data_IF_714072150318
#
_entry.id   IF_714072150318
#
_cell.length_a   1.000
_cell.length_b   1.000
_cell.length_c   1.000
_cell.angle_alpha   90.00
_cell.angle_beta   90.00
_cell.angle_gamma   90.00
#
_symmetry.space_group_name_H-M   'P 1'
#
loop_
_entity.id
_entity.type
_entity.pdbx_description
1 polymer ?
#
# COMPACT_ATOMS: atom_id res chain seq x y z
N UNK A 1 28.74 -14.83 4.07
CA UNK A 1 28.08 -14.05 3.26
C UNK A 1 27.24 -14.71 2.38
N UNK A 2 26.49 -14.79 2.45
CA UNK A 2 24.94 -15.33 1.81
C UNK A 2 24.90 -14.53 0.89
N UNK A 3 24.29 -14.99 -0.58
CA UNK A 3 23.94 -14.88 -1.94
C UNK A 3 22.87 -13.83 -1.43
N UNK A 4 23.27 -12.23 -2.32
CA UNK A 4 21.80 -11.36 -1.90
C UNK A 4 21.14 -11.23 -3.20
N UNK A 5 20.59 -12.29 -3.33
CA UNK A 5 19.61 -12.50 -4.65
C UNK A 5 18.01 -12.15 -4.62
N UNK A 6 17.13 -11.06 -3.90
CA UNK A 6 16.22 -10.62 -3.82
C UNK A 6 15.75 -10.48 -5.16
N UNK A 7 14.53 -11.53 -6.09
CA UNK A 7 14.25 -10.86 -7.05
C UNK A 7 13.67 -9.23 -7.52
N UNK A 8 13.12 -8.59 -6.44
CA UNK A 8 12.73 -7.26 -6.32
C UNK A 8 13.07 -6.37 -5.77
N UNK A 9 14.32 -5.37 -6.09
CA UNK A 9 14.94 -4.76 -5.92
C UNK A 9 14.94 -2.67 -6.44
N UNK A 10 15.47 -2.01 -5.84
CA UNK A 10 15.54 -0.66 -6.26
C UNK A 10 16.41 0.10 -6.58
N UNK A 11 16.65 0.53 -8.02
CA UNK A 11 17.85 1.69 -8.98
C UNK A 11 17.04 2.47 -8.68
N UNK A 12 17.86 3.78 -8.39
CA UNK A 12 17.12 5.23 -9.02
C UNK A 12 15.33 4.68 -8.28
N UNK A 13 15.12 5.86 -9.67
CA UNK A 13 13.92 6.02 -9.13
C UNK A 13 12.73 5.17 -9.81
N UNK A 14 13.75 3.61 -10.00
CA UNK A 14 12.93 2.42 -10.32
C UNK A 14 12.76 1.40 -9.60
N UNK A 15 11.68 0.44 -9.39
CA UNK A 15 11.49 -0.20 -8.69
C UNK A 15 11.77 -1.83 -9.69
N UNK A 16 12.78 -2.32 -9.67
CA UNK A 16 13.02 -3.53 -10.32
C UNK A 16 12.55 -5.08 -9.84
N UNK A 17 12.37 -5.96 -11.29
CA UNK A 17 11.85 -7.18 -10.73
C UNK A 17 13.47 -7.98 -11.65
N UNK A 18 14.40 -8.87 -11.03
CA UNK A 18 15.21 -9.51 -11.68
C UNK A 18 16.08 -8.33 -13.13
N UNK A 19 16.41 -7.63 -12.02
CA UNK A 19 17.21 -6.15 -13.43
C UNK A 19 16.49 -5.63 -14.21
N UNK A 20 14.92 -5.37 -14.41
CA UNK A 20 14.51 -4.86 -15.45
C UNK A 20 13.18 -4.17 -14.42
N UNK A 21 13.23 -2.78 -15.00
CA UNK A 21 11.71 -2.23 -14.58
C UNK A 21 10.78 -2.83 -14.38
N UNK A 22 9.74 -2.77 -13.25
CA UNK A 22 8.27 -3.47 -13.11
C UNK A 22 7.18 -2.71 -13.99
N UNK A 23 6.36 -3.26 -14.80
CA UNK A 23 5.35 -2.37 -14.91
C UNK A 23 3.75 -3.21 -14.79
N UNK A 24 3.93 -3.37 -13.00
CA UNK A 24 3.15 -4.54 -12.84
C UNK A 24 2.13 -3.36 -11.80
N UNK A 25 0.60 -3.28 -12.10
CA UNK A 25 -0.32 -2.60 -11.48
C UNK A 25 -0.93 -3.65 -10.71
N UNK A 26 -1.99 -3.02 -9.63
CA UNK A 26 -2.53 -4.08 -8.42
C UNK A 26 -3.91 -3.53 -8.36
N UNK A 27 -4.18 -3.86 -6.85
CA UNK A 27 -5.78 -3.69 -6.23
C UNK A 27 -5.11 -3.71 -4.53
N UNK A 28 -6.15 -2.80 -3.68
CA UNK A 28 -6.11 -2.94 -2.43
C UNK A 28 -7.58 -4.33 -2.27
N UNK A 29 -7.17 -4.86 -1.12
CA UNK A 29 -8.15 -6.10 -1.12
C UNK A 29 -7.94 -6.61 -0.01
N UNK A 30 -9.42 -7.43 1.01
CA UNK A 30 -9.76 -7.93 2.25
C UNK A 30 -9.63 -9.26 2.03
N UNK A 31 -8.68 -9.78 2.28
CA UNK A 31 -8.71 -11.42 2.01
C UNK A 31 -8.59 -11.73 3.80
N UNK A 32 -8.02 -10.79 4.56
CA UNK A 32 -7.97 -10.89 5.68
C UNK A 32 -9.05 -11.47 6.26
N UNK A 33 -10.62 -10.88 5.56
CA UNK A 33 -11.67 -10.90 6.13
C UNK A 33 -12.18 -12.52 5.29
N UNK A 34 -11.65 -12.82 4.45
CA UNK A 34 -12.18 -13.95 3.39
C UNK A 34 -11.35 -13.71 2.18
N UNK A 35 -10.58 -14.93 2.12
CA UNK A 35 -9.66 -15.69 0.81
C UNK A 35 -10.41 -15.55 -0.43
N UNK A 36 -10.32 -14.14 -1.53
CA UNK A 36 -11.04 -14.21 -2.48
C UNK A 36 -10.58 -15.51 -3.76
N UNK A 37 -11.21 -15.64 -4.74
CA UNK A 37 -11.41 -15.86 -5.41
C UNK A 37 -10.16 -15.25 -6.56
N UNK A 38 -9.03 -16.03 -6.85
CA UNK A 38 -7.52 -15.74 -7.12
C UNK A 38 -7.81 -15.67 -8.94
N UNK A 39 -8.53 -16.62 -9.52
CA UNK A 39 -8.90 -17.02 -10.45
C UNK A 39 -9.79 -15.46 -11.61
N UNK A 40 -10.35 -14.62 -10.55
CA UNK A 40 -11.08 -13.65 -11.12
C UNK A 40 -10.07 -12.41 -11.39
N UNK A 41 -8.84 -12.18 -10.66
CA UNK A 41 -7.79 -11.66 -10.35
C UNK A 41 -6.61 -11.87 -11.25
N UNK A 42 -6.89 -12.75 -12.01
CA UNK A 42 -5.67 -13.28 -12.88
C UNK A 42 -6.56 -12.51 -14.33
N UNK A 43 -7.81 -12.95 -14.87
CA UNK A 43 -8.59 -12.16 -15.59
C UNK A 43 -8.35 -10.86 -15.97
N UNK A 44 -8.49 -9.91 -14.12
CA UNK A 44 -8.13 -8.46 -14.67
C UNK A 44 -6.35 -8.27 -14.36
N UNK A 45 -5.54 -9.37 -14.59
CA UNK A 45 -3.98 -8.79 -14.77
C UNK A 45 -3.40 -8.31 -13.81
N UNK A 46 -3.94 -8.74 -12.63
CA UNK A 46 -3.66 -7.65 -10.96
C UNK A 46 -2.02 -8.72 -10.87
N UNK A 47 -1.00 -7.86 -10.00
CA UNK A 47 0.41 -8.67 -10.53
C UNK A 47 0.57 -8.21 -8.75
N UNK A 48 -0.03 -7.30 -8.12
CA UNK A 48 0.34 -6.79 -6.88
C UNK A 48 -0.53 -6.48 -6.25
N UNK A 49 -0.99 -6.75 -4.73
CA UNK A 49 -2.06 -7.05 -3.85
C UNK A 49 -1.63 -6.19 -2.69
N UNK A 50 -2.29 -5.15 -1.88
CA UNK A 50 -1.80 -4.47 -0.98
C UNK A 50 -3.20 -4.94 -0.09
N UNK A 51 -2.77 -5.77 1.16
CA UNK A 51 -3.46 -6.15 1.90
C UNK A 51 -4.08 -5.74 2.98
N UNK A 52 -4.74 -5.17 2.79
CA UNK A 52 -5.89 -4.41 4.16
C UNK A 52 -5.56 -5.29 5.43
N UNK A 53 -4.75 -4.93 6.60
CA UNK A 53 -4.75 -5.56 7.86
C UNK A 53 -5.13 -4.51 8.47
N UNK A 54 -6.55 -4.68 9.05
CA UNK A 54 -7.32 -3.75 10.16
C UNK A 54 -7.08 -3.75 11.60
N UNK A 55 -6.37 -4.64 12.31
CA UNK A 55 -6.52 -5.58 12.86
C UNK A 55 -5.13 -6.02 13.18
N UNK A 56 -4.09 -5.06 13.17
CA UNK A 56 -2.48 -5.84 13.33
C UNK A 56 -2.11 -6.34 14.65
N UNK A 57 -2.30 -6.54 15.78
CA UNK A 57 -2.39 -7.07 16.76
C UNK A 57 -2.56 -8.64 17.06
N UNK A 58 -3.83 -8.88 16.70
CA UNK A 58 -4.74 -9.74 16.61
C UNK A 58 -4.58 -10.69 14.96
N UNK A 59 -4.33 -10.06 14.25
CA UNK A 59 -3.63 -10.65 12.94
C UNK A 59 -2.64 -12.39 13.09
N UNK A 60 -3.36 -13.40 12.84
CA UNK A 60 -2.31 -14.46 12.61
C UNK A 60 -1.71 -14.18 11.55
N UNK A 61 -0.20 -14.68 12.18
CA UNK A 61 0.84 -14.83 10.99
C UNK A 61 0.80 -15.95 10.24
N UNK A 62 0.61 -16.77 11.09
CA UNK A 62 0.44 -18.27 10.56
C UNK A 62 -0.63 -19.17 10.89
N UNK A 63 -0.62 -20.37 10.70
CA UNK A 63 -1.55 -21.08 10.85
C UNK A 63 -3.42 -20.84 10.56
N UNK A 64 -3.97 -21.16 11.60
CA UNK A 64 -5.59 -21.26 10.81
C UNK A 64 -6.77 -20.03 10.86
N UNK A 65 -7.19 -19.53 10.18
CA UNK A 65 -8.11 -18.50 10.90
C UNK A 65 -8.57 -18.23 12.06
N UNK A 66 -8.48 -17.26 12.48
CA UNK A 66 -8.80 -17.35 14.49
C UNK A 66 -9.97 -16.12 14.34
N UNK A 67 -11.02 -16.11 15.65
CA UNK A 67 -11.67 -15.08 15.51
C UNK A 67 -10.77 -14.11 16.07
N UNK A 68 -10.97 -12.68 15.81
CA UNK A 68 -10.77 -11.51 16.97
C UNK A 68 -11.64 -11.01 18.06
N UNK A 69 -11.08 -10.02 18.99
CA UNK A 69 -12.20 -9.50 20.02
C UNK A 69 -13.34 -9.21 19.17
N UNK A 70 -13.50 -8.12 18.06
CA UNK A 70 -15.11 -8.18 17.63
C UNK A 70 -15.59 -9.41 16.73
N UNK A 71 -15.37 -10.96 16.54
CA UNK A 71 -15.87 -11.61 16.39
C UNK A 71 -15.33 -11.65 14.96
N UNK A 72 -14.76 -11.09 14.18
CA UNK A 72 -14.01 -11.10 12.93
C UNK A 72 -13.49 -12.48 12.46
N UNK A 73 -13.55 -12.96 11.11
CA UNK A 73 -12.66 -14.36 11.18
C UNK A 73 -11.47 -13.33 10.73
N UNK A 74 -10.19 -13.86 11.00
CA UNK A 74 -8.71 -12.83 10.38
C UNK A 74 -8.22 -14.53 9.90
N UNK A 75 -7.80 -14.45 8.24
CA UNK A 75 -7.04 -15.29 7.75
C UNK A 75 -5.51 -15.21 7.60
N UNK A 76 -4.75 -16.14 8.06
CA UNK A 76 -3.64 -16.07 8.30
C UNK A 76 -2.86 -14.79 7.61
N UNK A 77 -1.82 -14.46 7.91
CA UNK A 77 -1.32 -13.39 6.26
C UNK A 77 -0.14 -14.65 5.82
N UNK A 78 0.09 -15.83 5.80
CA UNK A 78 0.79 -16.77 5.19
C UNK A 78 -0.15 -17.37 4.54
N UNK A 79 -1.18 -17.32 4.67
CA UNK A 79 -2.47 -18.28 3.79
C UNK A 79 -2.77 -17.62 2.75
N UNK A 80 -2.55 -16.05 3.40
CA UNK A 80 -3.18 -14.94 2.04
C UNK A 80 -1.46 -14.69 0.89
N UNK A 81 -0.50 -14.84 1.64
CA UNK A 81 0.27 -14.83 0.52
C UNK A 81 0.74 -16.15 -0.19
N UNK A 82 0.65 -17.24 0.40
CA UNK A 82 0.72 -18.60 -0.27
C UNK A 82 -0.51 -18.08 -1.16
N UNK A 83 -1.52 -18.11 -1.29
CA UNK A 83 -2.56 -17.91 -2.35
C UNK A 83 -2.28 -17.04 -3.50
N UNK A 84 -1.80 -15.71 -3.72
CA UNK A 84 -1.04 -14.78 -4.02
C UNK A 84 0.29 -15.00 -4.90
N UNK A 85 0.71 -16.02 -3.94
CA UNK A 85 2.07 -16.67 -4.85
C UNK A 85 2.59 -17.64 -5.52
N UNK A 86 0.98 -18.61 -5.56
CA UNK A 86 0.47 -19.69 -6.58
C UNK A 86 0.64 -18.98 -7.64
N UNK A 87 -0.07 -17.62 -7.82
CA UNK A 87 -0.48 -17.07 -9.05
C UNK A 87 0.78 -15.96 -9.39
N UNK A 88 1.86 -15.97 -8.96
CA UNK A 88 3.03 -15.35 -9.37
C UNK A 88 2.33 -13.41 -9.12
N UNK A 89 1.86 -13.67 -7.70
CA UNK A 89 1.78 -11.94 -7.57
C UNK A 89 2.44 -11.53 -6.45
N UNK A 90 2.81 -10.21 -6.21
CA UNK A 90 3.12 -9.50 -5.33
C UNK A 90 2.55 -9.30 -3.81
N UNK A 91 2.63 -9.46 -2.55
CA UNK A 91 1.85 -9.30 -1.76
C UNK A 91 2.07 -7.62 -0.72
N UNK A 92 1.62 -7.05 -0.98
CA UNK A 92 2.33 -5.80 0.34
C UNK A 92 1.18 -6.14 1.21
N UNK A 93 1.80 -6.13 2.61
CA UNK A 93 1.29 -6.65 3.82
C UNK A 93 1.10 -5.62 4.82
N UNK A 94 -0.04 -4.47 4.73
CA UNK A 94 0.01 -3.01 4.95
C UNK A 94 -1.20 -2.75 6.76
N UNK A 95 -0.77 -2.51 7.25
CA UNK A 95 -1.35 -2.18 8.95
C UNK A 95 -2.15 -0.99 8.35
N UNK A 96 -3.85 -1.28 8.31
CA UNK A 96 -4.79 -0.39 8.46
C UNK A 96 -5.52 0.07 10.01
N UNK A 97 -5.50 -0.85 10.75
CA UNK A 97 -5.60 -0.75 12.23
C UNK A 97 -5.07 -1.13 13.22
N UNK A 98 -5.32 -1.17 14.51
CA UNK A 98 -5.18 -1.37 15.63
C UNK A 98 -6.58 -1.82 16.41
N UNK A 99 -6.51 -3.41 17.10
CA UNK A 99 -7.44 -3.53 18.25
C UNK A 99 -6.46 -3.30 19.58
N UNK A 100 -7.23 -2.61 20.66
CA UNK A 100 -6.34 -2.43 21.88
C UNK A 100 -7.19 -3.84 22.52
N UNK A 101 -6.59 -4.33 24.19
CA UNK A 101 -7.12 -5.27 25.18
C UNK A 101 -8.42 -5.49 25.09
N UNK A 102 -9.13 -4.20 25.02
CA UNK A 102 -10.55 -4.10 25.40
C UNK A 102 -11.47 -4.31 23.91
N UNK A 103 -10.64 -4.55 23.09
CA UNK A 103 -11.53 -4.53 21.84
C UNK A 103 -12.07 -3.31 21.23
N UNK A 104 -11.33 -2.00 21.47
CA UNK A 104 -11.60 -0.87 20.79
C UNK A 104 -10.80 -1.08 19.39
N UNK A 105 -11.30 -0.33 18.69
CA UNK A 105 -10.31 -0.45 17.65
C UNK A 105 -10.03 1.20 17.53
N UNK A 106 -9.01 1.11 16.59
CA UNK A 106 -8.05 2.22 16.36
C UNK A 106 -7.65 2.10 14.76
N UNK A 107 -8.38 3.05 13.75
CA UNK A 107 -7.77 3.09 12.64
C UNK A 107 -6.42 3.80 12.68
N UNK A 108 -5.48 3.64 11.89
CA UNK A 108 -4.14 4.30 11.78
C UNK A 108 -4.21 5.49 11.20
N UNK A 109 -4.95 6.13 9.83
CA UNK A 109 -5.32 6.65 9.32
C UNK A 109 -4.97 8.04 9.73
N UNK A 110 -4.35 9.44 9.47
CA UNK A 110 -4.08 10.35 9.83
C UNK A 110 -3.48 10.56 11.26
N UNK A 111 -3.15 9.02 12.68
CA UNK A 111 -1.92 9.19 13.59
C UNK A 111 -0.52 9.38 12.96
N UNK A 112 0.01 10.39 14.35
CA UNK A 112 1.44 10.12 14.09
C UNK A 112 1.91 8.90 14.99
N UNK A 113 2.67 8.18 13.83
CA UNK A 113 2.90 6.59 14.87
C UNK A 113 3.94 6.43 16.24
N UNK A 114 4.76 7.67 15.99
CA UNK A 114 5.51 7.34 17.73
C UNK A 114 4.88 8.16 18.69
N UNK A 115 4.03 8.80 18.64
CA UNK A 115 2.77 9.47 19.54
C UNK A 115 1.83 8.23 20.18
N UNK A 116 1.95 7.10 19.34
CA UNK A 116 0.54 6.18 19.36
C UNK A 116 0.65 5.33 20.43
N UNK A 117 -0.02 5.25 21.58
CA UNK A 117 0.48 4.17 23.08
C UNK A 117 0.97 2.78 23.07
N UNK A 118 0.54 2.37 22.03
CA UNK A 118 0.46 0.71 21.54
C UNK A 118 1.63 1.04 20.33
N UNK A 119 2.53 1.95 20.07
CA UNK A 119 3.85 2.25 18.81
C UNK A 119 4.80 1.19 19.26
N UNK A 120 5.41 0.72 20.52
CA UNK A 120 6.19 -0.31 20.60
C UNK A 120 5.41 -1.72 20.42
N UNK A 121 4.46 -2.11 20.70
CA UNK A 121 4.04 -3.00 20.48
C UNK A 121 3.72 -3.30 18.98
N UNK A 122 3.40 -2.47 18.15
CA UNK A 122 3.13 -2.68 16.76
C UNK A 122 4.72 -2.97 16.45
N UNK A 123 5.70 -1.87 16.76
CA UNK A 123 7.00 -2.57 16.07
C UNK A 123 7.22 -4.07 16.18
N UNK A 124 7.14 -4.56 17.78
CA UNK A 124 6.81 -5.97 17.81
C UNK A 124 6.39 -6.89 16.82
N UNK A 125 4.97 -6.81 16.99
CA UNK A 125 4.31 -7.45 15.85
C UNK A 125 4.59 -7.15 14.12
N UNK A 126 5.16 -5.99 14.22
CA UNK A 126 5.76 -5.60 12.62
C UNK A 126 7.23 -6.38 12.59
N UNK A 127 8.00 -6.25 13.57
CA UNK A 127 9.12 -7.71 13.80
C UNK A 127 8.68 -9.23 13.70
N UNK A 128 7.88 -9.55 13.90
CA UNK A 128 7.16 -10.83 13.93
C UNK A 128 7.34 -11.12 12.45
N UNK A 129 6.44 -10.28 11.94
CA UNK A 129 5.77 -10.44 10.42
C UNK A 129 6.98 -10.40 9.44
N UNK A 130 8.12 -9.56 9.76
CA UNK A 130 9.22 -9.39 8.92
C UNK A 130 10.29 -10.89 9.03
N UNK A 131 10.10 -11.30 10.48
CA UNK A 131 10.93 -12.45 10.43
C UNK A 131 10.52 -13.66 9.78
N UNK A 132 9.10 -14.02 9.82
CA UNK A 132 8.13 -14.54 8.78
C UNK A 132 8.56 -14.74 7.80
N UNK A 133 8.40 -13.29 7.26
CA UNK A 133 8.73 -13.11 5.16
C UNK A 133 9.97 -12.97 4.48
N UNK A 134 11.01 -12.30 5.98
CA UNK A 134 12.37 -12.44 5.13
C UNK A 134 12.88 -13.55 4.79
N UNK A 135 13.27 -12.75 3.37
CA UNK A 135 13.71 -13.83 2.31
C UNK A 135 12.53 -14.38 1.11
N UNK A 136 11.40 -14.14 1.44
CA UNK A 136 10.19 -14.11 0.50
C UNK A 136 10.29 -12.56 -0.37
N UNK A 137 11.07 -12.89 -1.31
CA UNK A 137 11.13 -11.40 -2.08
C UNK A 137 9.39 -11.00 -3.06
N UNK A 138 8.93 -11.61 -2.99
CA UNK A 138 7.27 -11.42 -3.22
C UNK A 138 6.39 -10.83 -1.98
N UNK A 139 6.93 -10.59 -0.97
CA UNK A 139 6.29 -10.00 0.05
C UNK A 139 7.32 -8.70 0.65
N UNK A 140 6.11 -7.61 0.26
CA UNK A 140 6.44 -6.29 0.51
C UNK A 140 5.63 -5.63 2.27
N UNK A 141 6.43 -4.84 2.67
CA UNK A 141 5.79 -4.56 4.19
C UNK A 141 5.75 -2.66 4.20
N UNK A 142 4.33 -2.37 4.28
CA UNK A 142 4.19 -0.80 4.62
C UNK A 142 4.41 -0.96 6.03
N UNK A 143 5.13 0.60 6.35
CA UNK A 143 4.93 1.10 7.09
C UNK A 143 4.09 1.10 8.36
N UNK A 144 3.14 1.85 7.73
CA UNK A 144 1.59 2.43 8.29
C UNK A 144 0.65 2.82 7.17
N UNK A 145 -0.61 2.44 7.00
CA UNK A 145 -1.42 3.56 6.30
C UNK A 145 -1.56 4.75 6.59
N UNK A 146 -1.59 5.53 5.62
CA UNK A 146 -2.16 6.77 5.78
C UNK A 146 -1.58 7.83 6.91
N UNK A 147 0.01 7.61 7.38
CA UNK A 147 0.08 8.52 8.93
C UNK A 147 -0.19 10.00 8.56
N UNK A 148 -0.11 10.60 9.46
CA UNK A 148 -0.38 12.37 9.84
C UNK A 148 -1.86 12.61 8.90
N UNK A 149 -2.45 13.48 10.10
CA UNK A 149 -3.23 14.18 9.25
C UNK A 149 -3.76 14.74 7.86
N UNK A 150 -4.43 14.84 7.30
CA UNK A 150 -4.55 15.29 5.88
C UNK A 150 -4.26 17.31 6.62
N UNK A 151 -4.66 17.63 7.08
CA UNK A 151 -5.07 19.33 7.65
C UNK A 151 -4.28 19.46 8.95
N UNK A 152 -3.06 18.86 9.11
CA UNK A 152 -1.88 18.90 10.06
C UNK A 152 -2.50 19.09 11.97
N UNK A 153 -3.89 18.56 12.06
CA UNK A 153 -4.67 19.08 13.20
C UNK A 153 -3.89 18.25 14.26
N UNK A 154 -2.81 17.29 14.12
CA UNK A 154 -2.15 16.30 15.03
C UNK A 154 -1.15 17.07 15.32
N UNK A 155 -0.79 18.19 14.72
CA UNK A 155 1.52 18.52 15.22
C UNK A 155 2.16 17.85 14.06
N UNK A 156 1.65 17.79 12.90
CA UNK A 156 2.86 16.97 12.41
C UNK A 156 3.65 17.83 12.19
N UNK A 157 5.48 17.18 11.99
CA UNK A 157 6.36 18.08 11.39
C UNK A 157 7.15 17.01 10.18
N UNK A 158 8.15 17.80 9.22
CA UNK A 158 8.68 16.88 8.51
C UNK A 158 9.75 16.06 8.94
N UNK A 159 10.66 16.46 9.89
CA UNK A 159 11.03 15.88 10.85
C UNK A 159 10.86 14.87 11.83
N UNK A 160 9.34 14.36 12.55
CA UNK A 160 8.84 13.58 13.37
C UNK A 160 8.53 12.49 12.02
N UNK A 161 7.90 12.79 10.94
CA UNK A 161 8.16 11.62 9.61
C UNK A 161 9.06 11.08 9.27
N UNK A 162 10.64 11.93 9.15
CA UNK A 162 11.73 10.81 9.13
C UNK A 162 11.85 10.52 9.78
N UNK A 163 11.78 10.61 11.20
CA UNK A 163 12.44 9.99 12.35
C UNK A 163 11.24 8.46 12.81
N UNK A 164 10.64 8.77 12.82
CA UNK A 164 9.27 7.55 12.47
C UNK A 164 9.63 6.91 11.37
N UNK A 165 9.61 7.03 10.20
CA UNK A 165 10.07 6.34 9.35
C UNK A 165 12.03 5.32 9.52
N UNK A 166 12.68 6.17 9.74
CA UNK A 166 13.70 5.19 10.27
C UNK A 166 13.77 4.03 11.41
N UNK A 167 12.81 4.65 11.91
CA UNK A 167 12.66 4.17 13.37
C UNK A 167 12.02 2.54 13.17
N UNK A 168 11.09 2.35 12.39
CA UNK A 168 10.70 1.61 11.84
C UNK A 168 11.36 0.38 10.61
N UNK A 169 11.58 1.22 9.67
CA UNK A 169 12.24 0.86 9.43
C UNK A 169 13.83 0.04 9.51
N UNK A 170 14.31 0.94 10.45
CA UNK A 170 15.50 -0.01 11.11
C UNK A 170 15.44 -1.24 12.15
N UNK A 171 13.64 -1.23 12.68
CA UNK A 171 13.01 -2.05 13.69
C UNK A 171 12.98 -3.60 12.59
N UNK A 172 12.64 -2.86 11.36
CA UNK A 172 12.28 -4.48 10.15
C UNK A 172 13.75 -5.38 9.71
N UNK A 173 14.47 -4.23 9.32
CA UNK A 173 16.08 -4.97 9.57
C UNK A 173 17.00 -4.92 9.74
N UNK A 174 16.61 -4.80 10.97
CA UNK A 174 16.92 -5.46 12.23
C UNK A 174 17.01 -6.98 12.69
N UNK A 175 15.70 -7.67 11.75
CA UNK A 175 15.36 -8.94 11.57
C UNK A 175 16.22 -9.65 10.34
N UNK A 176 17.03 -8.81 9.67
CA UNK A 176 17.18 -9.47 8.42
C UNK A 176 16.65 -9.60 6.69
N UNK A 177 15.20 -8.56 7.19
CA UNK A 177 14.37 -8.32 6.15
C UNK A 177 15.01 -7.56 5.26
N UNK A 178 15.49 -8.26 3.78
CA UNK A 178 15.85 -7.59 3.12
C UNK A 178 15.06 -6.89 1.78
N UNK A 179 13.69 -7.61 2.01
CA UNK A 179 13.20 -7.60 0.74
C UNK A 179 12.70 -6.03 0.84
N UNK A 180 11.43 -5.72 0.14
CA UNK A 180 10.73 -3.81 -0.55
C UNK A 180 10.32 -3.49 1.08
N UNK A 181 10.52 -2.31 1.38
CA UNK A 181 9.64 -2.13 2.70
C UNK A 181 9.21 -0.75 1.29
N UNK A 182 8.05 -0.50 2.24
CA UNK A 182 7.07 0.69 1.66
C UNK A 182 7.16 1.71 2.77
N UNK A 183 7.29 2.99 1.93
CA UNK A 183 7.09 4.14 3.09
C UNK A 183 6.19 5.31 2.42
N UNK A 184 5.26 5.24 3.79
CA UNK A 184 3.98 6.22 3.17
C UNK A 184 4.53 7.30 2.87
N UNK A 185 3.57 8.42 2.11
CA UNK A 185 4.02 9.48 2.19
C UNK A 185 2.77 10.62 3.27
N UNK A 186 3.13 12.17 3.63
CA UNK A 186 2.61 12.78 4.72
C UNK A 186 1.34 13.21 4.32
N UNK A 187 0.46 13.80 4.88
CA UNK A 187 -1.24 13.84 4.94
C UNK A 187 -2.18 12.85 4.28
N UNK A 188 -2.04 11.62 5.58
CA UNK A 188 -2.64 10.76 4.84
C UNK A 188 -2.27 10.13 3.66
N UNK A 189 -1.06 10.04 3.73
CA UNK A 189 -0.14 9.31 2.51
C UNK A 189 -0.60 10.10 0.95
N UNK A 190 -1.62 11.13 1.05
CA UNK A 190 -1.70 11.84 -0.22
C UNK A 190 -0.71 13.27 -0.66
N UNK A 191 0.39 13.48 0.10
CA UNK A 191 1.10 14.37 0.04
C UNK A 191 2.84 13.81 0.02
N UNK A 192 3.39 13.79 -1.10
CA UNK A 192 4.79 14.10 -0.81
C UNK A 192 6.16 14.88 -0.89
N UNK A 193 5.23 15.53 -0.31
CA UNK A 193 6.49 16.27 0.59
C UNK A 193 7.38 16.52 1.60
N UNK A 194 6.78 15.28 2.43
CA UNK A 194 8.28 14.88 3.06
C UNK A 194 9.15 13.64 2.25
N UNK A 195 8.50 13.59 1.52
CA UNK A 195 9.32 12.21 0.69
C UNK A 195 10.98 13.29 -0.16
N UNK A 196 10.12 14.63 -0.19
CA UNK A 196 10.86 15.97 -1.18
C UNK A 196 11.64 16.13 -0.69
N UNK A 197 11.45 16.07 1.04
CA UNK A 197 12.28 17.12 1.77
C UNK A 197 13.69 15.84 2.10
N UNK A 198 13.24 14.96 2.47
CA UNK A 198 13.90 13.71 3.54
C UNK A 198 14.21 12.34 2.99
N UNK A 199 13.17 11.93 1.66
CA UNK A 199 13.58 10.88 1.01
C UNK A 199 14.90 9.97 0.66
N UNK A 200 15.67 11.25 0.39
CA UNK A 200 17.10 10.93 0.34
C UNK A 200 18.31 10.25 1.30
N UNK A 201 17.63 10.75 2.44
CA UNK A 201 18.18 10.06 3.95
C UNK A 201 17.63 8.94 3.83
N UNK A 202 16.82 8.28 3.66
CA UNK A 202 16.31 7.19 4.40
C UNK A 202 16.58 6.13 2.53
N UNK A 203 16.92 6.79 1.61
CA UNK A 203 17.04 5.81 0.66
C UNK A 203 18.93 5.73 0.48
N UNK A 204 19.97 6.52 0.91
CA UNK A 204 21.17 7.04 1.30
C UNK A 204 21.33 5.39 2.53
N UNK A 205 20.41 5.87 3.12
CA UNK A 205 20.46 4.71 4.53
C UNK A 205 20.23 3.31 4.95
N UNK A 206 19.21 2.54 3.50
CA UNK A 206 18.72 1.62 3.70
C UNK A 206 18.45 1.69 1.77
N UNK A 207 19.07 0.36 1.48
CA UNK A 207 18.09 -0.60 0.06
C UNK A 207 16.83 -0.51 -0.21
N UNK A 208 16.26 -1.11 -1.15
CA UNK A 208 14.97 -1.36 -1.03
C UNK A 208 14.29 -0.87 -0.42
N UNK A 209 13.78 0.22 -0.63
CA UNK A 209 12.97 1.59 -0.09
C UNK A 209 11.81 2.04 -1.44
N UNK A 210 10.79 2.21 -1.25
CA UNK A 210 9.41 2.55 -2.34
C UNK A 210 9.12 3.27 -1.52
N UNK A 211 8.69 4.35 -2.02
CA UNK A 211 7.27 5.51 -1.28
C UNK A 211 6.05 5.06 -1.74
N UNK A 212 5.12 5.21 -0.44
CA UNK A 212 4.15 4.70 -1.18
C UNK A 212 3.23 5.98 -1.25
N UNK A 213 2.01 6.67 -1.65
CA UNK A 213 1.63 7.75 -2.21
C UNK A 213 0.19 7.38 -2.59
N UNK A 214 -0.88 8.16 -2.17
CA UNK A 214 -2.44 7.55 -2.45
C UNK A 214 -3.27 8.82 -2.98
N UNK A 215 -3.72 8.53 -4.29
CA UNK A 215 -4.28 9.26 -5.25
C UNK A 215 -5.98 9.58 -4.90
N UNK A 216 -6.22 10.54 -4.40
CA UNK A 216 -7.40 10.98 -4.08
C UNK A 216 -7.24 12.59 -4.14
N UNK A 217 -7.99 13.47 -3.63
CA UNK A 217 -8.03 14.89 -3.69
C UNK A 217 -6.84 15.51 -3.95
N UNK A 218 -5.71 15.17 -3.53
CA UNK A 218 -4.46 15.74 -3.31
C UNK A 218 -3.92 15.63 -4.76
N UNK A 219 -4.47 14.55 -5.36
CA UNK A 219 -3.70 14.25 -7.00
C UNK A 219 -5.00 14.49 -7.85
N UNK A 220 -5.95 14.36 -7.82
CA UNK A 220 -7.55 13.98 -8.52
C UNK A 220 -8.40 15.28 -8.63
N UNK A 221 -8.02 16.14 -7.58
CA UNK A 221 -9.23 17.64 -7.80
C UNK A 221 -8.15 18.67 -8.05
N UNK A 222 -8.72 19.68 -9.40
CA UNK A 222 -7.49 19.85 -10.09
C UNK A 222 -6.26 19.43 -10.64
N UNK A 223 -6.02 18.37 -10.40
CA UNK A 223 -5.22 17.07 -11.32
C UNK A 223 -5.17 17.50 -13.05
N UNK A 224 -4.47 17.52 -13.73
CA UNK A 224 -4.75 17.01 -15.15
C UNK A 224 -3.71 16.86 -15.34
N UNK A 225 -3.28 16.42 -16.58
CA UNK A 225 -1.90 15.42 -16.98
C UNK A 225 -0.78 15.65 -17.20
N UNK A 226 -0.35 17.42 -17.34
CA UNK A 226 0.78 18.32 -17.21
C UNK A 226 1.06 18.54 -15.52
N UNK A 227 -0.27 18.26 -14.31
CA UNK A 227 0.46 19.07 -13.19
C UNK A 227 0.63 17.73 -12.65
N UNK A 228 0.10 16.35 -12.97
CA UNK A 228 0.57 14.95 -12.56
C UNK A 228 1.85 14.28 -12.96
N UNK A 229 2.00 15.42 -14.58
CA UNK A 229 3.37 14.64 -15.12
C UNK A 229 4.38 15.51 -14.68
N UNK A 230 4.13 16.80 -14.15
CA UNK A 230 5.63 17.29 -13.28
C UNK A 230 5.70 16.77 -12.17
N UNK A 231 4.87 16.39 -11.55
CA UNK A 231 4.62 15.87 -9.99
C UNK A 231 5.84 14.51 -9.90
N UNK A 232 5.17 13.81 -10.79
CA UNK A 232 5.87 12.72 -11.60
C UNK A 232 7.54 12.58 -11.15
N UNK A 233 7.38 13.89 -12.52
CA UNK A 233 8.62 14.13 -13.22
C UNK A 233 9.86 14.36 -11.82
N UNK A 234 9.28 14.97 -11.12
CA UNK A 234 9.98 15.53 -9.56
C UNK A 234 10.65 14.70 -8.46
N UNK A 235 9.57 13.82 -8.67
CA UNK A 235 9.68 12.37 -7.88
C UNK A 235 10.90 11.87 -8.50
N UNK A 236 10.90 11.47 -9.74
CA UNK A 236 11.76 10.93 -10.73
C UNK A 236 12.99 11.65 -10.30
N UNK A 237 13.18 12.41 -10.86
CA UNK A 237 14.41 13.24 -10.79
C UNK A 237 14.94 13.11 -10.18
N UNK A 238 14.51 13.08 -8.60
CA UNK A 238 14.66 12.96 -7.12
C UNK A 238 15.57 11.29 -6.96
N UNK A 239 15.34 10.57 -7.86
CA UNK A 239 15.78 9.72 -7.78
C UNK A 239 14.89 8.61 -6.65
N UNK A 240 13.54 8.09 -6.31
CA UNK A 240 12.63 8.23 -5.42
C UNK A 240 11.57 7.01 -6.03
N UNK A 241 11.70 5.66 -6.01
CA UNK A 241 10.63 4.99 -6.27
C UNK A 241 9.59 4.69 -5.96
N UNK A 242 8.64 5.62 -6.38
CA UNK A 242 7.05 5.62 -5.90
C UNK A 242 6.19 3.99 -6.61
N UNK A 243 5.19 4.28 -5.73
CA UNK A 243 3.92 3.36 -6.04
C UNK A 243 2.78 4.18 -5.54
N UNK A 244 1.68 4.05 -6.47
CA UNK A 244 0.58 4.76 -5.87
C UNK A 244 -0.17 3.52 -5.16
N UNK A 245 -0.21 3.05 -4.18
CA UNK A 245 -0.84 2.03 -2.79
C UNK A 245 -2.02 2.48 -2.72
N UNK A 246 -2.89 3.48 -3.27
CA UNK A 246 -4.36 3.84 -3.67
C UNK A 246 -4.53 4.61 -4.53
N UNK A 247 -5.50 4.52 -5.20
CA UNK A 247 -6.05 5.16 -5.99
C UNK A 247 -8.18 5.05 -5.86
N UNK A 248 -8.84 6.06 -5.88
CA UNK A 248 -10.25 5.57 -5.65
C UNK A 248 -11.01 6.82 -6.09
N UNK A 249 -12.18 6.40 -7.04
CA UNK A 249 -13.03 7.53 -7.87
C UNK A 249 -14.05 8.55 -6.61
N UNK A 250 -14.19 7.81 -4.99
CA UNK A 250 -14.76 8.67 -4.06
C UNK A 250 -13.84 8.89 -2.91
N UNK A 251 -13.96 10.42 -2.28
CA UNK A 251 -13.52 10.17 -0.72
C UNK A 251 -14.19 11.10 -0.39
N UNK A 252 -13.78 12.08 0.54
CA UNK A 252 -13.94 13.02 1.30
C UNK A 252 -14.71 14.39 0.75
N UNK A 253 -13.90 14.64 -0.16
CA UNK A 253 -14.78 15.94 -1.36
C UNK A 253 -15.40 15.18 -2.42
N UNK A 254 -16.42 14.09 -2.56
CA UNK A 254 -17.42 13.29 -2.82
C UNK A 254 -16.53 12.84 -4.58
N UNK A 255 -17.14 12.78 -5.48
CA UNK A 255 -16.71 11.72 -6.62
C UNK A 255 -16.06 12.47 -7.43
N UNK A 256 -14.64 12.19 -7.79
CA UNK A 256 -13.67 12.42 -8.33
C UNK A 256 -13.51 12.31 -9.84
N UNK A 257 -12.14 13.07 -10.72
CA UNK A 257 -11.90 11.67 -12.10
C UNK A 257 -10.72 11.22 -11.86
N UNK A 258 -10.47 10.26 -12.43
CA UNK A 258 -8.92 9.32 -12.45
C UNK A 258 -8.45 9.32 -13.89
N UNK A 259 -8.83 9.57 -15.25
CA UNK A 259 -8.65 9.51 -16.32
C UNK A 259 -7.18 9.86 -16.69
N UNK A 260 -7.14 11.44 -16.61
CA UNK A 260 -5.79 12.01 -16.51
C UNK A 260 -5.06 11.30 -16.12
N UNK A 261 -5.46 11.02 -14.71
CA UNK A 261 -3.97 10.62 -13.68
C UNK A 261 -3.58 9.01 -14.35
N UNK A 262 -4.19 8.18 -14.47
CA UNK A 262 -4.30 6.84 -15.16
C UNK A 262 -3.14 6.84 -16.11
N UNK A 263 -3.87 7.76 -16.57
CA UNK A 263 -3.29 7.78 -18.38
C UNK A 263 -1.82 8.33 -18.21
N UNK A 264 -1.49 9.48 -17.06
CA UNK A 264 -0.25 9.88 -17.05
C UNK A 264 0.49 8.49 -16.15
N UNK A 265 -0.19 7.68 -15.15
CA UNK A 265 0.57 6.41 -14.59
C UNK A 265 1.15 5.50 -15.36
N UNK A 266 0.17 5.14 -16.51
CA UNK A 266 0.45 4.07 -17.26
C UNK A 266 1.41 4.65 -18.04
N UNK A 267 1.59 5.67 -19.00
CA UNK A 267 2.79 6.12 -19.49
C UNK A 267 4.39 6.48 -18.41
N UNK A 268 4.19 6.66 -17.62
CA UNK A 268 4.93 7.21 -16.80
C UNK A 268 5.76 5.32 -16.14
N UNK A 269 4.85 4.46 -16.25
CA UNK A 269 5.10 2.96 -15.85
C UNK A 269 5.40 3.06 -13.96
N UNK A 270 4.18 3.83 -13.33
CA UNK A 270 4.15 4.26 -12.00
C UNK A 270 3.26 2.55 -11.65
N UNK A 271 3.53 2.14 -11.15
CA UNK A 271 2.54 1.10 -10.01
C UNK A 271 1.43 1.63 -9.71
N UNK A 272 0.43 1.34 -9.83
CA UNK A 272 -1.30 2.03 -9.16
C UNK A 272 -1.57 0.93 -8.52
N UNK A 273 -2.21 0.84 -7.50
CA UNK A 273 -3.18 -0.15 -6.82
C UNK A 273 -4.74 0.58 -6.60
N UNK A 274 -5.76 -0.14 -7.37
CA UNK A 274 -6.97 0.15 -7.57
C UNK A 274 -7.32 0.17 -5.66
N UNK A 275 -8.06 1.01 -5.32
CA UNK A 275 -8.87 0.93 -4.29
C UNK A 275 -10.69 1.11 -4.56
N UNK A 276 -11.21 -0.39 -4.79
CA UNK A 276 -10.63 -1.45 -3.67
C UNK A 276 -11.52 -3.12 -4.59
N UNK A 277 -10.88 -3.60 -4.74
CA UNK A 277 -11.16 -5.10 -4.95
C UNK A 277 -11.84 -5.44 -4.08
N UNK A 278 -13.66 -5.52 -4.28
CA UNK A 278 -14.40 -6.20 -3.23
C UNK A 278 -15.59 -6.60 -4.43
N UNK A 279 -16.55 -6.89 -4.25
CA UNK A 279 -17.82 -7.58 -4.60
C UNK A 279 -19.06 -6.79 -4.12
N UNK A 280 -18.99 -5.16 -4.64
CA UNK A 280 -20.17 -4.13 -4.10
C UNK A 280 -20.80 -3.00 -4.58
N UNK A 281 -21.74 -3.52 -5.41
CA UNK A 281 -22.07 -2.87 -6.42
C UNK A 281 -22.51 -1.17 -6.03
N UNK A 282 -23.21 -0.98 -4.65
CA UNK A 282 -23.19 0.10 -3.45
C UNK A 282 -22.32 0.88 -3.18
N UNK A 283 -21.10 -0.13 -2.98
CA UNK A 283 -19.86 0.74 -2.77
C UNK A 283 -19.42 1.50 -4.07
N UNK A 284 -19.08 2.94 -4.32
CA UNK A 284 -18.32 3.57 -5.51
C UNK A 284 -17.14 3.51 -5.77
N UNK A 285 -16.29 2.88 -4.58
CA UNK A 285 -14.74 2.68 -5.07
C UNK A 285 -14.64 1.16 -5.16
N UNK A 286 -15.72 0.04 -5.14
CA UNK A 286 -15.37 -1.11 -5.22
C UNK A 286 -15.43 -1.70 -6.74
N UNK A 287 -14.12 -1.89 -7.20
CA UNK A 287 -14.13 -2.40 -8.61
C UNK A 287 -15.42 -3.14 -8.71
N UNK A 288 -15.81 -4.06 -8.23
CA UNK A 288 -16.21 -5.12 -8.90
C UNK A 288 -17.97 -5.48 -8.23
N UNK A 289 -18.80 -5.25 -8.85
CA UNK A 289 -20.82 -5.46 -9.05
C UNK A 289 -20.64 -6.81 -8.18
N UNK A 290 -22.26 -7.39 -7.45
CA UNK A 290 -22.31 -8.13 -6.73
C UNK A 290 -21.80 -9.73 -7.74
N UNK A 291 -22.16 -9.75 -8.66
CA UNK A 291 -21.46 -10.77 -9.55
C UNK A 291 -20.10 -11.20 -10.29
N UNK A 292 -19.39 -9.94 -9.76
CA UNK A 292 -17.95 -10.43 -10.35
C UNK A 292 -17.78 -9.10 -11.43
N UNK A 293 -18.56 -9.07 -11.99
CA UNK A 293 -18.47 -7.74 -13.85
C UNK A 293 -18.04 -6.48 -13.19
N UNK A 294 -17.16 -5.84 -13.28
CA UNK A 294 -16.94 -4.02 -13.41
C UNK A 294 -18.09 -3.13 -13.12
N UNK A 295 -17.77 -2.53 -11.55
CA UNK A 295 -18.91 -2.12 -11.22
C UNK A 295 -18.43 -0.39 -11.37
N UNK A 296 -19.81 -0.39 -12.09
CA UNK A 296 -20.27 0.92 -13.03
C UNK A 296 -21.41 2.11 -12.41
N UNK A 297 -21.74 1.78 -11.38
CA UNK A 297 -22.82 2.26 -10.98
C UNK A 297 -22.36 3.66 -10.23
N UNK A 298 -22.94 4.62 -10.46
CA UNK A 298 -22.65 5.48 -9.82
C UNK A 298 -21.37 6.51 -9.72
N UNK A 299 -20.44 6.09 -10.23
CA UNK A 299 -18.81 5.79 -10.20
C UNK A 299 -17.99 6.05 -11.00
N UNK A 300 -18.33 7.01 -11.85
CA UNK A 300 -17.67 7.49 -13.28
C UNK A 300 -17.09 6.28 -13.74
N UNK A 301 -17.75 5.09 -13.99
CA UNK A 301 -17.35 3.83 -14.94
C UNK A 301 -16.33 3.30 -14.32
N UNK A 302 -15.97 3.55 -12.84
CA UNK A 302 -14.38 3.07 -11.87
C UNK A 302 -14.38 1.45 -12.29
N UNK A 303 -15.07 0.79 -12.19
CA UNK A 303 -14.92 -0.98 -12.28
C UNK A 303 -14.33 -1.11 -13.72
N UNK A 304 -14.72 -0.63 -15.25
CA UNK A 304 -14.78 -0.97 -16.47
C UNK A 304 -13.01 -0.07 -16.71
N UNK A 305 -13.13 1.73 -16.26
CA UNK A 305 -12.36 2.14 -16.57
C UNK A 305 -10.56 1.87 -16.00
N UNK A 306 -10.54 1.30 -14.46
CA UNK A 306 -9.06 0.54 -14.10
C UNK A 306 -9.73 -0.54 -14.47
N UNK A 307 -10.51 -2.01 -15.24
CA UNK A 307 -10.20 -3.02 -15.77
C UNK A 307 -9.47 -3.12 -16.76
N UNK A 308 -9.39 -1.98 -17.67
CA UNK A 308 -9.01 -1.32 -18.71
C UNK A 308 -7.69 -1.05 -18.96
N UNK A 309 -7.31 -0.18 -17.87
CA UNK A 309 -5.98 0.16 -17.06
C UNK A 309 -5.18 -0.74 -16.73
N UNK A 310 -5.92 -1.77 -16.24
CA UNK A 310 -4.67 -3.59 -15.57
C UNK A 310 -4.08 -3.79 -17.10
N UNK A 311 -5.07 -4.18 -18.13
CA UNK A 311 -5.44 -4.93 -19.48
C UNK A 311 -4.27 -3.96 -20.61
N UNK A 312 -4.46 -2.85 -20.40
CA UNK A 312 -3.66 -2.32 -21.59
C UNK A 312 -2.31 -2.85 -21.56
#
# INVERSE_FOLDING_TARGET
MSSRNSIYTTDGSQILKDGNAIDQNGVNALNTFGIDNSSLMQDWNIKIVREFIGNLREQPITGNAVRDSKNQWLHSLQQIVEMHRQQGRVTILCPFGWVDTNGNQQLLTGLNPSEQLFFEAYKERMQAIANQFKGQSDVWLELWNEPYAFDDSNGYTHEMWLKDQLEMIQNLRETGFDNIILVPGNGQGQSEDAILVYGDQITTAYDNIVFDLHAYENWLINGNETTIQNRFTKLKNANFPIIFGEIGVINTSGLMQVQDFLKVANRAKIPTLGWLWKKDQNDQNALMDGQGNPNDLNNNSWGTTFFNFLTD
#
